data_IF_358770629493
#
_entry.id   IF_358770629493
#
_cell.length_a   1.000
_cell.length_b   1.000
_cell.length_c   1.000
_cell.angle_alpha   90.00
_cell.angle_beta   90.00
_cell.angle_gamma   90.00
#
_symmetry.space_group_name_H-M   'P 1'
#
loop_
_entity.id
_entity.type
_entity.pdbx_description
1 polymer ?
#
# COMPACT_ATOMS: atom_id res chain seq x y z
N UNK A 1 63.70 -52.19 -10.18
CA UNK A 1 62.26 -51.65 -9.57
C UNK A 1 61.71 -50.64 -9.15
N UNK A 2 60.33 -49.79 -9.70
CA UNK A 2 59.83 -49.10 -9.20
C UNK A 2 59.47 -49.55 -8.20
N UNK A 3 59.24 -48.48 -6.61
CA UNK A 3 58.19 -49.06 -6.18
C UNK A 3 57.55 -46.95 -6.01
N UNK A 4 56.13 -46.91 -6.31
CA UNK A 4 55.45 -45.82 -6.40
C UNK A 4 54.81 -45.41 -4.99
N UNK A 5 54.84 -43.81 -5.14
CA UNK A 5 54.33 -42.99 -3.98
C UNK A 5 52.41 -43.09 -3.81
N UNK A 6 52.06 -43.84 -2.90
CA UNK A 6 50.46 -43.41 -2.74
C UNK A 6 50.32 -42.32 -1.72
N UNK A 7 49.97 -41.17 -2.72
CA UNK A 7 49.17 -39.90 -2.16
C UNK A 7 47.93 -39.74 -2.03
N UNK A 8 47.47 -39.80 -0.62
CA UNK A 8 46.16 -39.62 0.10
C UNK A 8 45.95 -38.43 -0.49
N UNK A 9 43.99 -38.81 -1.30
CA UNK A 9 43.68 -37.76 -1.50
C UNK A 9 42.12 -37.86 -0.16
N UNK A 10 42.61 -36.39 0.21
CA UNK A 10 41.92 -35.88 1.48
C UNK A 10 40.62 -35.42 0.11
N UNK A 11 39.43 -36.04 0.62
CA UNK A 11 38.41 -35.38 0.15
C UNK A 11 37.49 -34.31 1.06
N UNK A 12 37.70 -33.48 0.19
CA UNK A 12 36.61 -32.37 0.64
C UNK A 12 35.62 -32.22 0.33
N UNK A 13 34.25 -32.87 1.29
CA UNK A 13 33.18 -32.68 1.15
C UNK A 13 32.57 -30.77 0.86
N UNK A 14 32.60 -30.36 -0.19
CA UNK A 14 31.76 -29.45 -0.47
C UNK A 14 30.42 -29.58 0.31
N UNK A 15 29.76 -29.13 1.24
CA UNK A 15 28.65 -28.75 1.49
C UNK A 15 27.96 -27.08 0.98
N UNK A 16 27.80 -27.48 -0.10
CA UNK A 16 26.80 -26.32 -0.69
C UNK A 16 25.43 -26.06 -0.02
N UNK A 17 25.49 -24.98 0.30
CA UNK A 17 24.65 -24.78 1.23
C UNK A 17 23.41 -23.88 0.45
N UNK A 18 22.71 -24.87 0.05
CA UNK A 18 21.25 -24.38 -0.47
C UNK A 18 20.56 -23.38 0.34
N UNK A 19 20.45 -22.22 0.03
CA UNK A 19 19.59 -21.38 0.45
C UNK A 19 18.63 -21.51 -0.45
N UNK A 20 17.25 -21.98 0.93
CA UNK A 20 16.26 -21.84 0.70
C UNK A 20 15.84 -20.54 0.41
N UNK A 21 15.60 -20.17 -0.85
CA UNK A 21 14.91 -19.20 -1.33
C UNK A 21 13.58 -19.06 -1.01
N UNK A 22 13.24 -18.38 0.13
CA UNK A 22 11.72 -18.33 0.54
C UNK A 22 10.93 -18.44 -0.70
N UNK A 23 10.08 -19.02 -0.95
CA UNK A 23 9.02 -18.90 -2.39
C UNK A 23 8.52 -17.26 -2.36
N UNK A 24 9.02 -16.41 -3.49
CA UNK A 24 8.64 -15.11 -3.18
C UNK A 24 7.21 -15.11 -3.03
N UNK A 25 6.35 -14.67 -1.80
CA UNK A 25 4.93 -14.50 -2.02
C UNK A 25 4.54 -13.30 -3.41
N UNK A 26 3.83 -13.92 -3.94
CA UNK A 26 3.06 -13.01 -4.82
C UNK A 26 3.37 -11.72 -4.72
N UNK A 27 3.99 -10.90 -5.86
CA UNK A 27 3.85 -9.59 -5.05
C UNK A 27 2.54 -8.57 -5.00
N UNK A 28 2.13 -7.77 -3.99
CA UNK A 28 0.81 -7.08 -3.61
C UNK A 28 1.24 -5.83 -3.85
N UNK A 29 0.00 -5.22 -3.92
CA UNK A 29 -0.28 -3.39 -4.98
C UNK A 29 -1.03 -2.88 -4.24
N UNK A 30 -0.98 -2.02 -3.17
CA UNK A 30 -2.21 -1.15 -3.05
C UNK A 30 -2.16 -0.03 -3.90
N UNK A 31 -2.92 0.61 -4.26
CA UNK A 31 -3.99 1.37 -5.33
C UNK A 31 -4.68 2.75 -4.42
N UNK A 32 -4.22 3.34 -3.93
CA UNK A 32 -5.02 4.53 -3.51
C UNK A 32 -5.72 5.34 -4.27
N UNK A 33 -6.59 5.10 -4.44
CA UNK A 33 -7.81 6.11 -4.65
C UNK A 33 -8.69 7.31 -4.26
N UNK A 34 -8.90 8.01 -4.85
CA UNK A 34 -9.95 9.05 -4.01
C UNK A 34 -11.17 8.61 -3.81
N UNK A 35 -11.44 7.44 -4.01
CA UNK A 35 -12.60 6.44 -3.95
C UNK A 35 -12.28 5.60 -2.65
N UNK A 36 -11.22 5.38 -1.97
CA UNK A 36 -10.46 4.57 -1.33
C UNK A 36 -9.64 3.60 -1.86
N UNK A 37 -9.12 2.83 -1.26
CA UNK A 37 -7.63 1.47 -1.87
C UNK A 37 -8.55 0.61 -2.02
N UNK A 38 -7.86 0.45 -3.15
CA UNK A 38 -7.76 -1.31 -3.94
C UNK A 38 -6.54 -2.17 -3.48
N UNK A 39 -6.50 -3.01 -2.81
CA UNK A 39 -5.24 -4.20 -2.53
C UNK A 39 -5.58 -5.30 -3.82
N UNK A 40 -3.95 -5.43 -4.29
CA UNK A 40 -4.19 -6.41 -5.70
C UNK A 40 -3.18 -7.51 -5.15
N UNK A 41 -3.33 -8.26 -5.48
CA UNK A 41 -2.38 -9.84 -5.45
C UNK A 41 -2.34 -10.30 -7.11
N UNK A 42 -0.95 -9.84 -7.16
CA UNK A 42 -0.48 -10.12 -8.81
C UNK A 42 0.05 -11.81 -8.37
N UNK A 43 0.08 -11.93 -10.16
CA UNK A 43 0.10 -13.05 -10.36
C UNK A 43 1.22 -13.18 -11.18
N UNK A 44 2.92 -13.56 -10.42
CA UNK A 44 4.01 -13.67 -11.30
C UNK A 44 4.43 -15.23 -11.63
N UNK A 45 3.72 -15.84 -10.79
CA UNK A 45 3.88 -17.77 -11.33
C UNK A 45 3.29 -17.89 -12.79
N UNK A 46 2.30 -17.08 -12.99
CA UNK A 46 1.56 -17.51 -14.53
C UNK A 46 1.44 -16.38 -15.33
N UNK A 47 1.68 -14.88 -15.07
CA UNK A 47 1.81 -13.73 -15.76
C UNK A 47 3.06 -12.94 -15.02
N UNK A 48 4.76 -13.35 -15.10
CA UNK A 48 5.52 -13.30 -15.03
C UNK A 48 5.92 -11.74 -15.32
N UNK A 49 5.79 -11.47 -17.31
CA UNK A 49 6.24 -10.75 -17.84
C UNK A 49 5.33 -9.67 -17.94
N UNK A 50 4.47 -9.60 -17.17
CA UNK A 50 2.55 -8.60 -17.10
C UNK A 50 3.18 -8.33 -16.02
N UNK A 51 2.46 -8.59 -14.67
CA UNK A 51 3.42 -8.52 -13.09
C UNK A 51 4.70 -7.75 -13.05
N UNK A 52 5.76 -7.95 -13.82
CA UNK A 52 6.63 -7.59 -13.87
C UNK A 52 6.60 -6.08 -14.43
N UNK A 53 6.03 -5.85 -15.29
CA UNK A 53 5.41 -4.76 -16.09
C UNK A 53 5.00 -3.84 -15.35
N UNK A 54 3.87 -4.37 -14.73
CA UNK A 54 2.79 -3.35 -13.85
C UNK A 54 3.56 -2.85 -13.10
N UNK A 55 4.39 -3.91 -11.66
CA UNK A 55 5.64 -3.54 -10.89
C UNK A 55 6.01 -2.18 -10.95
N UNK A 56 7.08 -2.51 -12.50
CA UNK A 56 7.95 -1.11 -13.19
C UNK A 56 7.10 0.09 -12.98
N UNK A 57 5.76 -0.17 -13.54
CA UNK A 57 5.31 1.50 -13.76
C UNK A 57 4.89 1.71 -12.11
N UNK A 58 4.27 0.57 -11.22
CA UNK A 58 4.31 1.03 -9.43
C UNK A 58 5.28 1.66 -9.09
N UNK A 59 6.48 1.36 -9.30
CA UNK A 59 7.52 2.02 -8.77
C UNK A 59 8.00 3.11 -9.14
N UNK A 60 7.68 3.45 -10.65
CA UNK A 60 8.19 4.39 -11.08
C UNK A 60 6.81 5.81 -10.54
N UNK A 61 5.88 5.35 -9.63
CA UNK A 61 4.61 6.25 -9.31
C UNK A 61 4.36 6.69 -10.89
N UNK A 62 4.11 5.99 -12.37
CA UNK A 62 3.53 6.53 -13.29
C UNK A 62 1.99 6.47 -13.05
N UNK A 63 1.50 5.68 -12.20
CA UNK A 63 -0.14 5.61 -12.00
C UNK A 63 -0.43 7.34 -11.60
N UNK A 64 0.30 7.97 -10.59
CA UNK A 64 0.17 8.79 -9.22
C UNK A 64 -0.72 9.78 -10.45
N UNK A 65 -1.64 10.23 -10.34
CA UNK A 65 -2.53 11.07 -11.05
C UNK A 65 -3.28 11.20 -12.41
N UNK A 66 -3.39 9.77 -12.80
CA UNK A 66 -4.57 8.79 -13.51
C UNK A 66 -5.35 8.61 -12.60
N UNK A 67 -6.71 8.63 -13.83
CA UNK A 67 -8.13 8.04 -13.87
C UNK A 67 -7.94 6.41 -14.11
N UNK A 68 -9.50 6.61 -13.56
CA UNK A 68 -10.57 5.14 -14.63
C UNK A 68 -11.32 6.25 -15.19
N UNK A 69 -10.53 6.18 -16.65
CA UNK A 69 -11.24 6.79 -17.60
C UNK A 69 -12.39 6.30 -18.66
N UNK A 70 -12.72 4.85 -18.45
CA UNK A 70 -13.35 4.10 -19.09
C UNK A 70 -14.11 3.20 -17.65
N UNK A 71 -15.68 3.19 -18.12
CA UNK A 71 -16.69 2.37 -16.91
C UNK A 71 -17.49 2.00 -17.54
N UNK A 72 -17.55 0.50 -17.97
CA UNK A 72 -18.45 0.00 -18.90
C UNK A 72 -19.31 -0.88 -17.49
N UNK A 73 -20.41 -0.88 -17.01
CA UNK A 73 -21.38 -1.46 -16.29
C UNK A 73 -21.56 -3.24 -16.56
N UNK A 74 -21.19 -4.01 -15.39
CA UNK A 74 -20.75 -5.47 -15.53
C UNK A 74 -19.76 -5.81 -16.65
N UNK A 75 -19.20 -5.24 -17.05
CA UNK A 75 -17.92 -5.36 -18.41
C UNK A 75 -16.53 -4.81 -16.96
N UNK A 76 -16.07 -3.83 -17.21
CA UNK A 76 -15.07 -3.49 -16.96
C UNK A 76 -14.63 -1.75 -16.08
N UNK A 77 -13.64 -1.81 -15.11
CA UNK A 77 -13.68 -0.47 -15.03
C UNK A 77 -11.82 -0.31 -15.53
N UNK A 78 -11.56 0.26 -16.41
CA UNK A 78 -10.53 0.43 -16.91
C UNK A 78 -9.73 1.99 -16.37
N UNK A 79 -8.33 1.95 -16.56
CA UNK A 79 -7.33 2.90 -16.18
C UNK A 79 -6.07 2.98 -16.79
N UNK A 80 -5.08 3.42 -16.15
CA UNK A 80 -3.64 3.21 -16.14
C UNK A 80 -2.84 4.18 -17.32
N UNK A 81 -3.73 5.78 -18.59
CA UNK A 81 -2.89 5.86 -18.99
C UNK A 81 -3.64 7.60 -19.52
N UNK A 82 -4.43 7.97 -18.36
CA UNK A 82 -4.90 9.14 -18.95
C UNK A 82 -5.25 10.03 -17.99
N UNK A 83 -4.19 11.39 -17.75
CA UNK A 83 -4.81 12.35 -16.54
C UNK A 83 -6.07 12.92 -16.16
N UNK A 84 -6.54 14.11 -15.25
CA UNK A 84 -7.41 14.75 -15.40
C UNK A 84 -8.13 14.88 -16.55
N UNK A 85 -7.26 15.84 -17.83
CA UNK A 85 -7.22 16.27 -18.67
C UNK A 85 -7.79 16.04 -19.79
N UNK A 86 -7.50 14.40 -19.55
CA UNK A 86 -7.65 13.41 -20.48
C UNK A 86 -6.54 13.40 -21.20
N UNK A 87 -5.25 13.56 -21.47
CA UNK A 87 -3.89 13.64 -21.57
C UNK A 87 -3.17 12.55 -22.13
N UNK A 88 -3.03 12.13 -22.12
CA UNK A 88 -2.58 10.48 -22.81
C UNK A 88 -0.97 10.46 -21.86
N UNK A 89 -0.78 9.87 -20.70
CA UNK A 89 0.33 9.65 -20.14
C UNK A 89 1.35 8.84 -21.44
N UNK A 90 2.26 9.23 -21.80
CA UNK A 90 3.24 8.38 -22.73
C UNK A 90 3.91 7.14 -22.07
N UNK A 91 4.04 5.78 -22.50
CA UNK A 91 4.31 4.58 -21.47
C UNK A 91 6.02 4.72 -21.22
N UNK A 92 6.28 4.78 -20.28
CA UNK A 92 7.89 4.65 -20.05
C UNK A 92 8.68 3.13 -19.95
N UNK A 93 7.74 2.50 -20.47
CA UNK A 93 8.21 0.92 -20.83
C UNK A 93 8.16 0.61 -22.04
N UNK A 94 8.38 -0.68 -22.67
CA UNK A 94 8.24 -0.99 -23.76
C UNK A 94 6.71 -2.16 -24.13
N UNK A 95 5.99 -2.14 -25.20
CA UNK A 95 4.89 -2.91 -25.57
C UNK A 95 5.42 -4.55 -25.09
N UNK A 96 4.33 -5.22 -24.25
CA UNK A 96 4.90 -6.32 -23.38
C UNK A 96 4.37 -7.73 -24.86
N UNK A 97 4.58 -9.17 -24.23
CA UNK A 97 4.44 -10.11 -24.81
C UNK A 97 2.57 -10.47 -24.48
N UNK A 98 1.91 -10.80 -25.31
CA UNK A 98 0.77 -11.34 -24.42
C UNK A 98 1.01 -12.63 -23.85
N UNK A 99 0.32 -12.56 -22.26
CA UNK A 99 0.37 -13.61 -21.45
C UNK A 99 -1.23 -14.30 -21.85
N UNK A 100 -2.18 -13.91 -22.14
CA UNK A 100 -3.39 -14.17 -22.31
C UNK A 100 -3.95 -15.65 -22.25
N UNK A 101 -2.65 -16.42 -22.42
CA UNK A 101 -2.76 -17.88 -22.74
C UNK A 101 -2.05 -18.59 -21.77
N UNK A 102 -2.30 -17.86 -20.00
CA UNK A 102 -2.18 -18.63 -18.98
C UNK A 102 -2.68 -19.46 -18.13
N UNK A 103 -4.00 -19.59 -18.84
CA UNK A 103 -4.56 -20.29 -17.82
C UNK A 103 -5.56 -19.24 -16.97
N UNK A 104 -5.37 -18.14 -16.57
CA UNK A 104 -6.15 -17.69 -15.81
C UNK A 104 -7.43 -16.67 -16.83
N UNK A 105 -8.66 -16.57 -16.11
CA UNK A 105 -9.95 -16.25 -16.57
C UNK A 105 -10.09 -14.55 -16.83
N UNK A 106 -10.79 -13.96 -17.00
CA UNK A 106 -11.45 -12.21 -17.05
C UNK A 106 -12.59 -12.64 -16.33
N UNK A 107 -12.29 -13.41 -15.07
CA UNK A 107 -13.81 -12.98 -14.14
C UNK A 107 -13.80 -12.32 -13.14
N UNK A 108 -14.71 -12.18 -12.69
CA UNK A 108 -14.74 -10.78 -11.12
C UNK A 108 -13.84 -10.81 -10.42
N UNK A 109 -13.35 -9.51 -9.80
CA UNK A 109 -12.35 -9.20 -9.38
C UNK A 109 -11.09 -9.66 -9.73
N UNK A 110 -10.93 -10.05 -11.01
CA UNK A 110 -9.72 -9.88 -11.51
C UNK A 110 -8.98 -8.84 -12.33
N UNK A 111 -7.46 -8.19 -12.58
CA UNK A 111 -7.40 -7.05 -12.86
C UNK A 111 -6.68 -8.18 -14.11
N UNK A 112 -6.53 -7.28 -15.54
CA UNK A 112 -5.69 -7.92 -17.00
C UNK A 112 -5.46 -6.46 -17.44
N UNK A 113 -4.46 -6.64 -18.19
CA UNK A 113 -4.05 -5.98 -19.18
C UNK A 113 -5.04 -5.22 -20.58
N UNK A 114 -5.41 -4.07 -20.44
CA UNK A 114 -5.61 -3.69 -21.84
C UNK A 114 -4.55 -3.41 -22.59
N UNK A 115 -4.98 -3.23 -24.13
CA UNK A 115 -3.97 -3.02 -25.29
C UNK A 115 -4.70 -2.59 -26.93
N UNK A 116 -4.03 -2.52 -27.47
CA UNK A 116 -4.63 -1.96 -28.81
C UNK A 116 -4.44 -3.45 -29.44
N UNK A 117 -5.11 -2.96 -31.18
CA UNK A 117 -5.50 -4.22 -32.13
C UNK A 117 -4.17 -5.54 -32.41
N UNK A 118 -2.75 -5.15 -32.20
CA UNK A 118 -1.90 -5.99 -31.75
C UNK A 118 -1.64 -6.63 -31.34
N UNK A 119 -1.42 -8.03 -30.55
CA UNK A 119 -1.67 -9.00 -29.86
C UNK A 119 -0.82 -8.62 -28.88
N UNK A 120 0.76 -8.49 -29.35
CA UNK A 120 1.42 -7.81 -28.26
C UNK A 120 1.86 -5.94 -28.01
N UNK A 121 0.74 -5.44 -27.43
CA UNK A 121 0.59 -3.83 -27.59
C UNK A 121 0.17 -4.04 -25.88
N UNK A 122 -0.33 -4.23 -25.11
CA UNK A 122 -0.27 -3.72 -23.82
C UNK A 122 0.56 -3.38 -23.28
N UNK A 123 0.88 -2.09 -22.28
CA UNK A 123 1.65 -1.21 -21.56
C UNK A 123 1.30 -1.09 -20.30
N UNK A 124 1.02 0.23 -20.31
CA UNK A 124 0.32 0.64 -18.57
C UNK A 124 -1.05 0.32 -18.71
N UNK A 125 -1.92 0.36 -19.64
CA UNK A 125 -3.53 0.27 -19.26
C UNK A 125 -3.60 -0.81 -18.95
N UNK A 126 -4.56 -1.08 -17.67
CA UNK A 126 -5.29 -2.04 -17.05
C UNK A 126 -6.55 -2.03 -17.18
N UNK A 127 -7.57 -2.96 -16.43
CA UNK A 127 -8.72 -3.00 -16.29
C UNK A 127 -8.74 -3.66 -15.07
N UNK A 128 -10.01 -3.76 -14.37
CA UNK A 128 -11.01 -4.68 -13.70
C UNK A 128 -12.11 -4.98 -13.94
N UNK A 129 -11.93 -6.66 -14.09
CA UNK A 129 -13.48 -7.27 -14.56
C UNK A 129 -14.61 -7.38 -13.55
N UNK A 130 -15.79 -6.72 -13.99
CA UNK A 130 -16.91 -6.83 -12.93
C UNK A 130 -17.74 -7.60 -13.13
N UNK A 131 -16.82 -8.94 -14.21
CA UNK A 131 -17.88 -9.91 -14.45
C UNK A 131 -17.08 -10.60 -14.90
N UNK A 132 -17.84 -12.16 -15.64
CA UNK A 132 -17.43 -13.53 -16.33
C UNK A 132 -17.28 -12.55 -17.81
N UNK A 133 -16.02 -12.36 -18.37
CA UNK A 133 -15.65 -11.80 -19.38
C UNK A 133 -15.16 -13.03 -20.56
N UNK A 134 -15.83 -13.81 -20.53
CA UNK A 134 -15.01 -14.64 -21.25
C UNK A 134 -14.66 -14.58 -23.01
N UNK A 135 -15.13 -13.73 -23.31
CA UNK A 135 -14.85 -13.37 -24.67
C UNK A 135 -13.49 -12.40 -24.80
N UNK A 136 -12.82 -11.93 -23.68
CA UNK A 136 -11.24 -11.74 -23.59
C UNK A 136 -10.59 -12.47 -23.35
N UNK A 137 -10.86 -13.75 -22.71
CA UNK A 137 -10.07 -15.17 -22.64
C UNK A 137 -9.22 -15.44 -23.96
N UNK A 138 -7.95 -16.09 -23.38
CA UNK A 138 -6.58 -16.04 -24.78
C UNK A 138 -6.27 -14.58 -25.51
N UNK A 139 -6.89 -13.55 -25.08
CA UNK A 139 -6.70 -12.35 -25.96
C UNK A 139 -6.25 -11.40 -25.05
N UNK A 140 -6.41 -11.05 -23.91
CA UNK A 140 -5.97 -10.26 -22.69
C UNK A 140 -5.60 -11.05 -21.58
N UNK A 141 -4.26 -10.61 -20.88
CA UNK A 141 -3.46 -11.05 -19.44
C UNK A 141 -4.23 -10.74 -18.60
N UNK A 142 -4.86 -11.71 -17.76
CA UNK A 142 -5.25 -11.25 -16.11
C UNK A 142 -3.65 -12.14 -15.78
N UNK A 143 -3.45 -11.10 -14.83
CA UNK A 143 -2.33 -10.91 -14.29
C UNK A 143 -2.31 -10.68 -12.93
N UNK A 144 -3.49 -10.87 -12.11
CA UNK A 144 -3.78 -10.68 -10.84
C UNK A 144 -5.00 -10.09 -10.50
N UNK A 145 -5.59 -10.21 -9.17
CA UNK A 145 -6.85 -10.18 -8.67
C UNK A 145 -6.94 -9.17 -7.22
N UNK A 146 -8.00 -8.32 -7.14
CA UNK A 146 -8.36 -8.12 -6.29
C UNK A 146 -8.72 -8.27 -4.68
N UNK A 147 -8.23 -8.36 -3.58
CA UNK A 147 -7.73 -9.38 -2.41
C UNK A 147 -8.21 -8.22 -1.41
N UNK A 148 -8.47 -7.27 -1.77
CA UNK A 148 -9.22 -6.10 -0.35
C UNK A 148 -9.45 -4.61 -1.20
N UNK A 149 -10.85 -4.16 -1.31
CA UNK A 149 -11.60 -2.55 -1.67
C UNK A 149 -12.23 -3.03 -2.44
N UNK A 150 -12.68 -4.34 -2.91
CA UNK A 150 -13.76 -4.66 -3.60
C UNK A 150 -14.64 -3.61 -3.88
N UNK A 151 -15.13 -3.49 -2.89
CA UNK A 151 -16.35 -1.96 -2.79
C UNK A 151 -16.03 -1.14 -3.29
N UNK A 152 -14.87 -0.50 -3.20
CA UNK A 152 -14.25 0.73 -3.82
C UNK A 152 -14.22 0.27 -5.50
N UNK A 153 -14.14 -0.57 -5.59
CA UNK A 153 -14.04 -1.00 -7.40
C UNK A 153 -15.40 -0.93 -7.96
N UNK A 154 -16.44 -1.83 -6.69
CA UNK A 154 -17.67 -1.54 -7.25
C UNK A 154 -18.28 0.34 -7.08
N UNK A 155 -18.08 1.06 -6.28
CA UNK A 155 -18.26 2.28 -5.99
C UNK A 155 -17.94 2.96 -7.51
N UNK A 156 -16.83 2.40 -7.88
CA UNK A 156 -16.66 3.51 -9.43
C UNK A 156 -17.31 2.91 -10.47
N UNK A 157 -17.72 1.56 -10.57
CA UNK A 157 -18.51 1.43 -11.49
C UNK A 157 -19.64 1.37 -11.20
N UNK A 158 -20.17 1.84 -9.70
CA UNK A 158 -22.10 2.76 -10.15
C UNK A 158 -21.45 3.90 -10.47
N UNK A 159 -20.88 4.96 -10.75
CA UNK A 159 -20.64 6.10 -11.38
C UNK A 159 -21.32 6.45 -12.69
N UNK A 160 -22.28 7.44 -12.34
CA UNK A 160 -22.91 8.02 -13.74
C UNK A 160 -21.87 8.23 -15.05
N UNK A 161 -21.89 7.64 -16.22
CA UNK A 161 -21.31 8.11 -17.23
C UNK A 161 -21.67 8.55 -19.04
N UNK A 162 -20.74 9.24 -19.15
CA UNK A 162 -21.07 9.77 -20.65
C UNK A 162 -19.98 9.78 -21.61
N UNK A 163 -19.96 11.06 -22.66
CA UNK A 163 -19.05 11.05 -23.60
C UNK A 163 -18.10 12.58 -22.94
N UNK A 164 -16.93 12.23 -22.70
CA UNK A 164 -16.11 13.07 -22.82
C UNK A 164 -15.43 13.30 -23.84
N UNK A 165 -15.43 15.12 -24.65
CA UNK A 165 -15.29 15.32 -25.76
C UNK A 165 -13.65 15.87 -25.09
N UNK A 166 -12.68 15.67 -26.26
CA UNK A 166 -11.52 16.76 -26.00
C UNK A 166 -10.77 17.21 -27.39
N UNK A 167 -9.84 17.56 -27.56
CA UNK A 167 -8.69 17.90 -28.93
C UNK A 167 -8.57 16.56 -29.31
N UNK A 168 -8.94 15.53 -28.55
CA UNK A 168 -8.02 14.32 -29.00
C UNK A 168 -8.82 13.42 -29.26
N UNK A 169 -10.34 13.65 -29.17
CA UNK A 169 -11.11 12.39 -29.62
C UNK A 169 -12.40 12.39 -28.46
N UNK A 170 -13.20 11.57 -28.79
CA UNK A 170 -14.44 11.44 -28.29
C UNK A 170 -14.09 9.87 -26.74
N UNK A 171 -13.78 10.34 -25.69
CA UNK A 171 -14.03 9.04 -24.61
C UNK A 171 -15.56 8.67 -24.14
N UNK A 172 -16.39 7.97 -25.00
CA UNK A 172 -17.33 7.14 -24.55
C UNK A 172 -16.86 6.57 -23.14
N UNK A 173 -18.44 6.22 -22.50
CA UNK A 173 -18.20 5.04 -20.94
C UNK A 173 -17.34 5.86 -19.73
N UNK A 174 -17.36 7.08 -20.00
CA UNK A 174 -16.57 7.97 -19.37
C UNK A 174 -17.11 8.35 -17.70
N UNK A 175 -17.15 8.50 -16.43
CA UNK A 175 -17.33 8.27 -15.32
C UNK A 175 -17.41 9.78 -15.41
N UNK A 176 -18.82 10.95 -15.10
CA UNK A 176 -19.14 12.06 -14.87
C UNK A 176 -17.73 13.29 -14.15
N UNK A 177 -17.31 12.52 -12.90
CA UNK A 177 -16.28 12.71 -12.03
C UNK A 177 -15.50 11.45 -12.07
N UNK A 178 -14.29 11.55 -13.40
CA UNK A 178 -13.32 10.08 -13.20
C UNK A 178 -12.68 10.08 -11.63
N UNK A 179 -12.55 8.89 -11.20
CA UNK A 179 -11.94 8.49 -10.10
C UNK A 179 -10.26 8.99 -10.38
N UNK A 180 -9.38 9.32 -9.49
CA UNK A 180 -8.34 9.68 -9.50
C UNK A 180 -7.30 8.32 -8.76
N UNK A 181 -6.39 7.93 -9.33
CA UNK A 181 -5.24 6.95 -8.60
C UNK A 181 -4.59 7.88 -7.97
N UNK A 182 -4.61 7.91 -6.51
CA UNK A 182 -3.35 9.15 -5.87
C UNK A 182 -2.05 8.91 -5.91
N UNK A 183 -1.90 7.30 -5.41
CA UNK A 183 -0.61 6.78 -5.74
C UNK A 183 -0.88 4.92 -5.97
N UNK A 184 -0.04 4.58 -6.09
CA UNK A 184 0.40 2.97 -5.98
C UNK A 184 1.73 2.96 -6.16
N UNK A 185 1.43 1.81 -5.37
CA UNK A 185 3.07 1.10 -4.29
C UNK A 185 2.80 -0.45 -4.00
N UNK A 186 4.18 -1.12 -3.52
CA UNK A 186 4.19 -2.93 -3.47
C UNK A 186 3.96 -2.70 -1.72
N UNK A 187 3.68 -3.62 -0.97
CA UNK A 187 3.73 -4.15 0.04
C UNK A 187 3.95 -5.31 0.67
N UNK A 188 3.61 -6.16 1.72
CA UNK A 188 4.63 -6.88 2.40
C UNK A 188 3.39 -7.34 3.08
N UNK A 189 3.14 -6.69 4.57
CA UNK A 189 2.17 -6.62 5.86
C UNK A 189 1.20 -5.02 5.34
N UNK A 190 0.18 -5.34 5.88
CA UNK A 190 -0.88 -4.66 5.62
C UNK A 190 -0.08 -2.91 6.33
N UNK A 191 0.05 -1.87 4.90
CA UNK A 191 0.50 -1.03 5.18
C UNK A 191 -0.05 0.41 5.85
N UNK A 192 0.99 1.05 6.24
CA UNK A 192 0.61 2.19 6.78
C UNK A 192 -0.11 3.65 5.96
N UNK A 193 -1.66 3.65 6.45
CA UNK A 193 -2.15 4.50 5.31
C UNK A 193 -3.05 5.37 6.14
N UNK A 194 -3.34 6.20 5.12
CA UNK A 194 -4.42 7.60 5.78
C UNK A 194 -5.47 7.16 6.56
N UNK A 195 -6.00 5.66 6.02
CA UNK A 195 -7.13 4.97 6.80
C UNK A 195 -6.93 5.37 8.34
N UNK A 196 -5.53 5.08 8.67
CA UNK A 196 -5.17 4.84 10.40
C UNK A 196 -5.19 5.94 10.83
N UNK A 197 -5.37 7.52 10.18
CA UNK A 197 -5.66 8.60 11.08
C UNK A 197 -6.46 8.19 12.19
N UNK A 198 -6.23 8.98 13.27
CA UNK A 198 -7.54 8.64 14.90
C UNK A 198 -6.68 8.54 15.67
N UNK A 199 -7.88 8.04 16.50
CA UNK A 199 -7.39 7.49 18.30
C UNK A 199 -7.54 6.11 18.22
N UNK A 200 -6.55 5.55 18.59
CA UNK A 200 -6.39 4.33 19.24
C UNK A 200 -5.21 3.92 20.60
N UNK A 201 -6.04 2.78 21.15
CA UNK A 201 -6.38 2.62 23.11
C UNK A 201 -5.58 1.13 23.22
N UNK A 202 -5.16 0.89 24.66
CA UNK A 202 -4.72 0.05 24.91
C UNK A 202 -6.24 -0.52 25.35
N UNK A 203 -6.84 -1.82 24.87
CA UNK A 203 -8.16 -2.36 25.50
C UNK A 203 -8.32 -2.90 26.81
N UNK A 204 -6.78 -3.22 27.20
CA UNK A 204 -6.66 -3.77 28.68
C UNK A 204 -6.29 -2.74 29.72
N UNK A 205 -5.83 -1.55 29.27
CA UNK A 205 -5.77 -0.25 30.03
C UNK A 205 -6.35 0.87 29.62
N UNK A 206 -6.86 1.15 30.24
CA UNK A 206 -7.96 2.53 30.23
C UNK A 206 -7.02 4.16 30.76
N UNK A 207 -6.31 4.28 29.51
CA UNK A 207 -5.72 5.79 29.95
C UNK A 207 -4.63 5.38 28.84
N UNK A 208 -3.95 4.31 28.03
CA UNK A 208 -3.18 4.26 27.15
C UNK A 208 -3.37 4.42 25.68
N UNK A 209 -2.51 4.92 25.01
CA UNK A 209 -2.80 5.15 23.42
C UNK A 209 -1.92 6.49 22.72
N UNK A 210 -2.66 6.29 21.83
CA UNK A 210 -2.05 7.68 20.80
C UNK A 210 -2.97 7.94 19.93
N UNK A 211 -2.90 9.43 19.70
CA UNK A 211 -3.77 10.22 18.47
C UNK A 211 -2.66 9.64 17.51
N UNK A 212 -2.72 9.19 15.87
CA UNK A 212 -2.00 9.57 14.58
C UNK A 212 -2.38 9.93 13.66
N UNK A 213 -2.10 11.17 12.99
CA UNK A 213 -2.53 11.95 11.68
C UNK A 213 -0.99 10.99 10.32
N UNK A 214 -1.74 10.57 9.70
CA UNK A 214 -0.84 9.90 8.55
C UNK A 214 -1.29 10.85 7.52
N UNK A 215 0.03 11.49 6.48
CA UNK A 215 -0.12 12.11 5.66
C UNK A 215 -0.57 11.35 4.52
N UNK A 216 -1.19 12.03 3.55
CA UNK A 216 -1.26 11.36 1.85
C UNK A 216 -0.49 12.23 0.74
N UNK A 217 0.28 13.07 1.35
CA UNK A 217 1.43 13.57 0.41
C UNK A 217 2.37 13.49 1.04
N UNK A 218 3.56 13.74 0.16
CA UNK A 218 5.08 13.37 1.01
C UNK A 218 5.67 14.88 0.99
N UNK A 219 6.50 14.95 1.96
CA UNK A 219 7.68 16.13 1.90
C UNK A 219 8.74 16.66 0.31
N UNK A 220 9.87 17.18 1.21
CA UNK A 220 10.93 17.72 0.35
C UNK A 220 11.03 15.57 -0.56
N UNK A 221 11.26 14.80 -0.48
CA UNK A 221 11.59 13.96 -1.22
C UNK A 221 10.44 12.57 -1.23
N UNK A 222 8.71 13.24 -1.54
CA UNK A 222 7.58 12.27 -1.62
C UNK A 222 7.43 11.54 -0.42
N UNK A 223 8.35 11.28 0.88
CA UNK A 223 7.68 10.24 1.95
C UNK A 223 6.48 10.57 2.74
N UNK A 224 5.77 9.96 3.15
CA UNK A 224 4.75 10.27 4.16
C UNK A 224 5.16 10.43 5.32
N UNK A 225 4.23 11.15 5.94
CA UNK A 225 4.57 11.16 7.48
C UNK A 225 3.49 10.86 8.44
N UNK A 226 4.18 10.72 9.63
CA UNK A 226 2.86 10.31 10.57
C UNK A 226 3.42 11.72 11.65
N UNK A 227 2.16 12.13 12.07
CA UNK A 227 2.64 12.94 13.58
C UNK A 227 1.43 11.91 14.46
N UNK A 228 2.50 11.48 15.83
CA UNK A 228 2.04 10.91 16.64
C UNK A 228 1.58 11.69 17.79
N UNK A 229 0.72 11.69 18.52
CA UNK A 229 0.51 12.02 20.33
C UNK A 229 0.21 10.58 21.01
N UNK A 230 1.31 10.25 21.67
CA UNK A 230 1.47 9.14 23.03
C UNK A 230 0.55 9.82 24.16
N UNK A 231 -0.76 9.20 24.77
CA UNK A 231 -1.09 9.98 25.96
C UNK A 231 -0.60 8.43 26.94
N UNK A 232 0.04 8.36 28.05
CA UNK A 232 -0.46 7.68 28.99
C UNK A 232 -0.91 8.14 30.30
N UNK A 233 -2.19 7.35 31.11
CA UNK A 233 -2.37 7.64 32.61
C UNK A 233 -1.83 6.32 33.63
N UNK A 234 -0.80 6.79 34.16
CA UNK A 234 0.09 6.00 34.97
C UNK A 234 0.36 6.79 36.21
N UNK A 235 0.23 6.17 37.27
CA UNK A 235 0.15 6.73 38.89
C UNK A 235 -0.70 7.94 39.07
N UNK A 236 -1.86 8.23 38.14
CA UNK A 236 -2.30 9.53 38.37
C UNK A 236 -1.67 10.85 37.92
N UNK A 237 -0.52 10.48 37.31
CA UNK A 237 -0.09 11.45 36.37
C UNK A 237 -0.42 11.28 34.69
N UNK A 238 -0.36 12.50 33.71
CA UNK A 238 -1.17 12.06 32.56
C UNK A 238 0.50 12.12 31.48
N UNK A 239 1.04 11.91 31.11
CA UNK A 239 2.22 11.70 30.32
C UNK A 239 1.65 11.83 28.78
N UNK A 240 2.48 13.44 28.09
CA UNK A 240 2.26 13.38 26.66
C UNK A 240 3.78 13.37 26.11
N UNK A 241 3.76 12.52 25.23
CA UNK A 241 4.59 13.01 24.25
C UNK A 241 4.33 12.65 22.61
N UNK A 242 5.16 13.45 22.02
CA UNK A 242 4.46 13.60 20.71
C UNK A 242 5.66 13.37 19.39
N UNK A 243 5.57 13.38 18.53
CA UNK A 243 6.81 12.76 17.72
C UNK A 243 6.42 12.41 15.85
N UNK A 244 7.29 12.90 15.15
CA UNK A 244 6.76 13.19 13.84
C UNK A 244 7.95 12.30 13.25
N UNK A 245 7.44 11.35 12.34
CA UNK A 245 8.35 10.73 11.53
C UNK A 245 7.90 10.24 10.02
N UNK A 246 9.06 10.45 9.26
CA UNK A 246 8.80 9.87 7.95
C UNK A 246 8.63 8.12 7.32
N UNK A 247 8.32 7.78 6.40
CA UNK A 247 8.09 6.39 6.39
C UNK A 247 8.16 5.94 4.48
N UNK A 248 8.57 5.08 4.45
CA UNK A 248 8.15 4.53 3.08
C UNK A 248 7.30 4.03 2.71
N UNK A 249 6.91 4.50 1.28
CA UNK A 249 5.43 3.64 1.16
C UNK A 249 5.56 2.30 1.14
N UNK A 250 4.17 1.31 1.55
CA UNK A 250 4.31 0.34 1.66
C UNK A 250 4.53 -0.37 3.30
N UNK A 251 5.30 0.80 3.50
CA UNK A 251 5.77 0.17 4.98
C UNK A 251 4.87 -0.28 6.08
N UNK A 252 4.49 -1.32 6.78
CA UNK A 252 4.06 -1.62 7.61
C UNK A 252 4.02 -1.65 9.34
N UNK A 253 5.17 -0.83 9.36
CA UNK A 253 5.82 0.10 10.85
C UNK A 253 6.49 0.98 10.42
N UNK A 254 6.21 1.85 11.68
CA UNK A 254 7.06 3.51 11.61
C UNK A 254 8.11 3.63 13.48
N UNK A 255 9.46 3.71 12.97
CA UNK A 255 9.51 4.26 14.44
C UNK A 255 9.64 5.35 14.84
N UNK A 256 8.85 5.99 15.88
CA UNK A 256 9.03 7.52 16.07
C UNK A 256 9.78 7.79 17.12
N UNK A 257 10.70 9.21 16.77
CA UNK A 257 11.27 9.68 18.17
C UNK A 257 10.47 10.56 18.94
N UNK A 258 10.45 10.31 20.25
CA UNK A 258 9.09 10.83 20.93
C UNK A 258 9.76 12.29 21.99
N UNK A 259 9.61 13.46 21.77
CA UNK A 259 9.70 14.61 22.53
C UNK A 259 8.65 14.79 23.41
N UNK A 260 9.33 15.55 24.48
CA UNK A 260 8.81 15.58 25.96
C UNK A 260 9.42 16.63 26.89
N UNK A 261 8.56 17.87 27.31
CA UNK A 261 8.88 18.63 28.29
C UNK A 261 9.12 18.04 29.72
N UNK A 262 8.33 17.14 29.72
CA UNK A 262 8.21 16.84 31.74
C UNK A 262 8.79 15.06 32.17
N UNK A 263 9.55 15.78 32.91
CA UNK A 263 9.79 14.35 33.84
C UNK A 263 8.80 14.02 34.45
N UNK A 264 8.92 12.63 34.61
CA UNK A 264 7.34 12.17 35.21
C UNK A 264 6.76 12.63 36.72
N UNK A 265 5.83 13.34 36.56
CA UNK A 265 4.81 14.17 37.58
C UNK A 265 4.51 15.25 36.82
N UNK A 266 5.11 15.80 36.34
CA UNK A 266 4.95 17.33 35.43
C UNK A 266 3.79 17.25 34.14
N UNK A 267 2.95 17.94 33.99
CA UNK A 267 2.24 17.96 33.08
C UNK A 267 2.28 19.80 32.30
N UNK A 268 1.95 19.03 30.71
CA UNK A 268 2.55 20.39 29.64
C UNK A 268 1.37 21.60 30.07
N UNK A 269 1.42 22.98 30.52
CA UNK A 269 0.27 23.44 30.74
C UNK A 269 0.03 24.31 28.80
N UNK A 270 -1.43 23.60 28.67
CA UNK A 270 -1.71 24.44 27.23
C UNK A 270 -1.72 25.92 27.18
N UNK A 271 -2.40 26.64 28.22
CA UNK A 271 -2.39 28.34 28.30
C UNK A 271 -1.13 28.86 28.58
N UNK A 272 -0.07 28.03 29.06
CA UNK A 272 1.30 28.58 28.76
C UNK A 272 2.42 27.81 28.33
N UNK A 273 2.18 27.44 27.17
CA UNK A 273 2.98 26.53 26.31
C UNK A 273 4.67 26.48 26.42
N UNK A 274 5.13 25.79 26.85
CA UNK A 274 6.65 25.39 26.76
C UNK A 274 6.97 25.94 25.56
N UNK A 275 8.70 26.75 25.90
CA UNK A 275 9.40 27.16 24.80
C UNK A 275 9.93 26.10 23.81
N UNK A 276 9.91 25.81 22.66
CA UNK A 276 10.32 24.35 21.88
C UNK A 276 11.81 23.88 22.31
N UNK A 277 12.49 25.10 22.64
CA UNK A 277 13.61 24.76 23.43
C UNK A 277 13.32 23.83 24.73
N UNK A 278 12.40 23.41 25.22
CA UNK A 278 12.52 22.80 26.31
C UNK A 278 12.03 21.74 25.80
N UNK A 279 11.43 20.86 24.90
CA UNK A 279 11.62 19.91 24.16
C UNK A 279 12.48 18.83 24.28
N UNK A 280 12.98 17.68 24.98
CA UNK A 280 13.78 16.82 24.52
C UNK A 280 13.57 15.68 24.42
N UNK A 281 14.43 14.99 23.93
CA UNK A 281 13.95 13.46 23.03
C UNK A 281 13.71 12.18 24.26
N UNK A 282 12.75 11.61 24.24
CA UNK A 282 12.35 10.88 25.55
C UNK A 282 12.80 9.07 25.31
N UNK A 283 12.95 9.08 24.50
CA UNK A 283 12.78 7.78 23.47
C UNK A 283 12.35 7.29 21.79
N UNK A 284 11.90 6.46 21.89
CA UNK A 284 11.09 5.72 20.60
C UNK A 284 10.01 5.24 21.21
N UNK A 285 8.51 5.63 20.11
CA UNK A 285 7.59 4.37 19.88
C UNK A 285 7.85 4.30 18.65
N UNK A 286 7.94 2.37 18.22
CA UNK A 286 7.46 2.03 16.89
C UNK A 286 6.27 1.64 16.49
N UNK A 287 4.87 1.43 15.67
CA UNK A 287 3.73 1.27 15.46
C UNK A 287 3.69 0.79 14.13
N UNK A 288 3.26 -0.30 14.33
CA UNK A 288 2.72 -1.58 13.27
C UNK A 288 1.16 -1.46 13.52
N UNK A 289 0.14 -1.85 12.34
CA UNK A 289 -1.14 -2.33 11.78
C UNK A 289 -1.04 -3.25 11.44
N UNK A 290 -1.98 -4.38 11.81
CA UNK A 290 -2.74 -5.33 11.09
C UNK A 290 -3.17 -5.09 10.22
N UNK A 291 -4.41 -4.30 10.18
CA UNK A 291 -5.67 -3.86 9.85
C UNK A 291 -5.57 -2.46 10.16
N UNK A 292 -7.19 -1.88 9.26
CA UNK A 292 -7.62 -1.23 9.93
C UNK A 292 -8.15 -0.82 11.24
N UNK A 293 -8.50 -1.20 12.00
CA UNK A 293 -8.88 -1.58 12.92
C UNK A 293 -8.50 -2.32 14.42
N UNK A 294 -7.02 -3.00 13.98
CA UNK A 294 -5.91 -3.56 15.00
C UNK A 294 -4.66 -2.96 14.92
N UNK A 295 -3.60 -3.06 15.56
CA UNK A 295 -2.28 -3.05 15.56
C UNK A 295 -1.89 -3.37 17.05
N UNK A 296 -0.26 -2.69 16.75
CA UNK A 296 0.20 -2.79 17.86
C UNK A 296 1.32 -1.67 18.14
N UNK A 297 1.41 -1.14 19.48
CA UNK A 297 2.78 -0.31 19.24
C UNK A 297 3.70 -0.76 20.28
N UNK A 298 5.37 -1.08 20.35
CA UNK A 298 5.99 -0.93 21.05
C UNK A 298 6.84 0.27 21.43
N UNK A 299 7.38 0.72 22.52
CA UNK A 299 8.31 1.94 23.27
C UNK A 299 9.15 1.73 24.24
N UNK A 300 10.19 2.67 24.10
CA UNK A 300 11.37 2.27 25.00
C UNK A 300 11.72 3.50 25.00
N UNK A 301 11.40 4.18 26.69
CA UNK A 301 11.88 5.43 26.79
C UNK A 301 12.89 5.36 28.01
N UNK A 302 13.81 5.82 28.15
CA UNK A 302 14.84 5.57 29.17
C UNK A 302 14.30 6.23 30.98
N UNK A 303 13.08 6.75 30.92
CA UNK A 303 12.78 7.32 32.03
C UNK A 303 11.49 6.42 32.39
N UNK A 304 10.85 5.59 31.52
CA UNK A 304 9.38 4.75 31.63
C UNK A 304 9.57 3.42 31.37
N UNK A 305 11.15 3.14 31.14
CA UNK A 305 11.27 1.82 30.85
C UNK A 305 10.61 1.40 29.24
N UNK A 306 10.31 0.33 28.64
CA UNK A 306 9.93 -0.31 27.73
C UNK A 306 8.79 -1.69 27.78
N UNK A 307 7.94 -1.87 26.81
CA UNK A 307 6.79 -2.10 26.82
C UNK A 307 6.48 -2.38 25.17
N UNK A 308 5.41 -3.39 25.12
CA UNK A 308 4.50 -3.68 24.08
C UNK A 308 3.11 -4.42 24.12
N UNK A 309 2.12 -3.13 23.31
CA UNK A 309 0.97 -2.59 23.90
C UNK A 309 0.23 -3.36 22.63
N UNK A 310 -0.73 -4.35 22.49
CA UNK A 310 -1.95 -3.92 21.35
C UNK A 310 -2.93 -3.07 21.32
N UNK A 311 -3.23 -2.93 20.56
CA UNK A 311 -4.01 -1.70 20.34
C UNK A 311 -5.20 -1.70 19.71
N UNK A 312 -6.62 -1.61 19.79
CA UNK A 312 -7.63 -1.28 19.10
C UNK A 312 -7.88 0.18 18.67
N UNK A 313 -8.58 0.63 18.02
CA UNK A 313 -8.80 1.40 16.94
C UNK A 313 -10.31 1.95 17.87
N UNK A 314 -10.22 3.54 18.32
CA UNK A 314 -11.41 4.49 19.23
C UNK A 314 -12.33 4.83 17.89
N UNK A 315 -11.43 5.84 17.30
CA UNK A 315 -11.68 6.83 16.47
C UNK A 315 -11.64 6.64 14.64
N UNK A 316 -12.29 6.59 13.86
CA UNK A 316 -12.48 6.49 12.39
C UNK A 316 -12.36 7.46 11.74
N UNK A 317 -11.46 8.40 10.96
CA UNK A 317 -12.54 9.30 9.71
C UNK A 317 -13.78 9.14 9.37
N UNK A 318 -14.43 10.20 9.08
CA UNK A 318 -15.77 9.88 8.73
C UNK A 318 -15.28 9.81 7.02
N UNK A 319 -16.84 8.86 6.80
CA UNK A 319 -17.07 8.29 5.26
C UNK A 319 -15.57 6.91 5.37
N UNK A 320 -14.80 6.52 5.94
CA UNK A 320 -13.86 5.47 6.18
C UNK A 320 -14.73 4.45 6.52
N UNK A 321 -14.60 3.23 6.07
CA UNK A 321 -15.52 2.00 5.94
C UNK A 321 -14.15 0.69 5.96
N UNK A 322 -13.83 0.51 7.62
CA UNK A 322 -12.57 -0.38 7.61
C UNK A 322 -13.40 -2.29 6.83
N UNK A 323 -14.41 -2.15 6.93
CA UNK A 323 -15.39 -3.24 6.76
C UNK A 323 -14.87 -3.93 5.17
N UNK A 324 -14.44 -2.64 3.86
CA UNK A 324 -14.24 -2.60 3.09
C UNK A 324 -12.98 -3.51 2.36
N UNK A 325 -11.74 -3.08 3.47
CA UNK A 325 -10.04 -3.30 3.08
C UNK A 325 -10.10 -4.33 4.20
N UNK A 326 -10.75 -5.70 4.70
CA UNK A 326 -10.16 -6.91 4.84
C UNK A 326 -9.59 -7.83 3.92
N UNK A 327 -8.07 -7.84 3.99
CA UNK A 327 -7.40 -8.74 3.13
C UNK A 327 -8.18 -10.06 2.84
N UNK A 328 -8.32 -10.98 2.06
CA UNK A 328 -8.67 -12.13 1.70
C UNK A 328 -7.15 -12.97 1.73
#
# INVERSE_FOLDING_TARGET
>A
MLRLNLISFLLLSLIASQSLAQNPQNPRVVMETDRGPIFLQLDADNAPVTTENFINYVDEGFFDGLIFHRVVDDFVVQGGGFDRNYEYRAPTQPNIVNEGNNGLLNVERTIAMARASALNSANSQFYFNLGANDNLDGGYAVFGEVIGGWATVQEIAGLSTGIQTTPGGNFPDTPMTPPVIQRAYQFSDFPIMSVHSGSWFDPNNGGVGFNIEVTNQGTEDDQPIVNLYWYDFSEGNQIWLVGTAGFDWGDSEVTIGLLGVVTPNETTDFQTPPEGSAFTSRGTITVRFNDCNSGQFSYDLPDFGSGQVDVARLTVPDRIRCDRYQLD
#
